data_IF_304823975012
#
_entry.id   IF_304823975012
#
_cell.length_a   1.000
_cell.length_b   1.000
_cell.length_c   1.000
_cell.angle_alpha   90.00
_cell.angle_beta   90.00
_cell.angle_gamma   90.00
#
_symmetry.space_group_name_H-M   'P 1'
#
loop_
_entity.id
_entity.type
_entity.pdbx_description
1 polymer ?
#
# COMPACT_ATOMS: atom_id res chain seq x y z
N UNK A 1 -5.36 -2.12 9.45
CA UNK A 1 -4.78 -1.29 8.16
C UNK A 1 -6.19 -0.03 7.87
N UNK A 2 -7.42 -0.29 8.27
CA UNK A 2 -8.47 0.72 8.17
C UNK A 2 -8.62 1.71 8.98
N UNK A 3 -7.50 2.03 10.26
CA UNK A 3 -7.72 2.74 11.19
C UNK A 3 -6.86 4.11 10.80
N UNK A 4 -7.95 5.12 11.13
CA UNK A 4 -7.70 6.25 10.37
C UNK A 4 -6.96 7.39 11.24
N UNK A 5 -5.84 7.66 10.64
CA UNK A 5 -4.49 9.10 10.91
C UNK A 5 -5.54 10.38 10.52
N UNK A 6 -6.07 10.85 12.15
CA UNK A 6 -6.60 12.20 11.29
C UNK A 6 -7.91 11.39 10.97
N UNK A 7 -8.64 11.91 9.25
CA UNK A 7 -9.44 11.45 8.42
C UNK A 7 -9.22 10.62 7.46
N UNK A 8 -8.73 9.87 7.12
CA UNK A 8 -7.84 9.10 6.16
C UNK A 8 -7.48 7.78 6.56
N UNK A 9 -7.72 6.12 6.59
CA UNK A 9 -7.10 5.15 6.45
C UNK A 9 -5.91 4.99 6.37
N UNK A 10 -5.14 4.46 7.37
CA UNK A 10 -3.24 4.07 6.95
C UNK A 10 -3.04 3.23 5.64
N UNK A 11 -3.75 2.35 4.93
CA UNK A 11 -4.10 1.47 3.35
C UNK A 11 -3.80 2.74 2.44
N UNK A 12 -5.20 3.81 2.63
CA UNK A 12 -4.94 4.79 2.07
C UNK A 12 -3.66 6.07 1.62
N UNK A 13 -2.90 5.74 2.39
CA UNK A 13 -1.84 6.35 2.33
C UNK A 13 -0.61 5.68 2.27
N UNK A 14 -0.40 4.24 2.12
CA UNK A 14 0.37 3.37 1.40
C UNK A 14 -0.20 3.37 0.15
N UNK A 15 -1.70 3.19 -0.30
CA UNK A 15 -1.73 3.00 -1.94
C UNK A 15 -0.98 4.16 -2.73
N UNK A 16 -1.79 5.67 -2.21
CA UNK A 16 -1.27 6.75 -2.25
C UNK A 16 0.49 6.91 -2.66
N UNK A 17 1.20 6.87 -1.72
CA UNK A 17 2.65 6.34 -1.85
C UNK A 17 2.92 5.51 -3.26
N UNK A 18 2.40 4.47 -3.17
CA UNK A 18 2.74 3.22 -4.00
C UNK A 18 2.34 3.72 -5.80
N UNK A 19 1.15 4.64 -5.92
CA UNK A 19 0.39 4.98 -6.91
C UNK A 19 1.49 6.20 -7.15
N UNK A 20 1.94 7.05 -6.34
CA UNK A 20 3.45 8.15 -6.69
C UNK A 20 4.19 7.60 -6.97
N UNK A 21 4.91 6.22 -6.75
CA UNK A 21 6.11 5.73 -7.05
C UNK A 21 5.90 5.06 -8.17
N UNK A 22 4.66 4.97 -9.37
CA UNK A 22 4.03 4.50 -9.81
C UNK A 22 3.49 2.88 -10.33
N UNK A 23 3.54 2.82 -9.05
CA UNK A 23 2.43 1.31 -9.39
C UNK A 23 0.89 1.57 -10.10
N UNK A 24 0.97 0.60 -10.93
CA UNK A 24 -0.84 0.72 -11.61
C UNK A 24 -1.86 -0.86 -11.12
N UNK A 25 -0.87 -1.49 -10.68
CA UNK A 25 -1.86 -2.59 -10.20
C UNK A 25 -1.80 -3.15 -9.01
N UNK A 26 -2.19 -2.44 -7.67
CA UNK A 26 -2.41 -2.49 -6.52
C UNK A 26 -3.07 -4.46 -6.04
N UNK A 27 -2.22 -5.08 -5.26
CA UNK A 27 -1.99 -6.69 -4.80
C UNK A 27 -2.38 -6.92 -2.87
N UNK A 28 -3.70 -6.10 -2.82
CA UNK A 28 -3.95 -6.82 -1.51
C UNK A 28 -3.84 -7.98 -1.12
N UNK A 29 -3.42 -8.81 -0.27
CA UNK A 29 -3.15 -9.56 0.32
C UNK A 29 -3.88 -9.52 1.80
N UNK A 30 -5.11 -10.26 1.79
CA UNK A 30 -6.39 -10.37 2.68
C UNK A 30 -6.41 -11.23 3.48
N UNK A 31 -7.36 -11.43 4.79
CA UNK A 31 -7.95 -11.90 5.39
C UNK A 31 -9.63 -11.91 5.27
N UNK A 32 -9.95 -13.08 5.99
CA UNK A 32 -11.85 -13.19 6.21
C UNK A 32 -12.48 -11.80 6.16
N UNK A 33 -11.90 -11.28 7.32
CA UNK A 33 -12.30 -9.97 7.88
C UNK A 33 -11.92 -9.15 7.67
N UNK A 34 -11.46 -9.02 6.51
CA UNK A 34 -11.35 -7.39 5.47
C UNK A 34 -11.69 -6.83 4.43
N UNK A 35 -12.87 -6.93 4.63
CA UNK A 35 -14.11 -6.40 3.64
C UNK A 35 -14.04 -4.73 3.27
N UNK A 36 -13.92 -3.92 4.70
CA UNK A 36 -13.50 -2.95 4.91
C UNK A 36 -12.40 -2.32 4.02
N UNK A 37 -11.41 -3.20 3.60
CA UNK A 37 -10.52 -2.59 2.46
C UNK A 37 -11.22 -2.67 1.10
N UNK A 38 -11.55 -4.24 0.71
CA UNK A 38 -12.16 -3.84 -0.62
C UNK A 38 -13.49 -2.90 -0.26
N UNK A 39 -14.05 -2.04 -0.10
CA UNK A 39 -15.00 -1.43 -0.15
C UNK A 39 -14.65 0.06 -0.10
N UNK A 40 -13.43 0.33 0.45
CA UNK A 40 -13.08 1.64 0.86
C UNK A 40 -12.46 2.10 -0.75
N UNK A 41 -11.77 0.95 -1.37
CA UNK A 41 -11.16 1.31 -2.60
C UNK A 41 -12.60 0.91 -3.72
N UNK A 42 -13.32 0.52 -3.62
CA UNK A 42 -14.71 0.36 -4.76
C UNK A 42 -15.23 1.48 -4.53
N UNK A 43 -16.19 1.61 -5.95
CA UNK A 43 -17.19 2.72 -6.32
C UNK A 43 -18.52 1.92 -5.26
N UNK A 44 -18.71 3.09 -4.82
CA UNK A 44 -19.96 3.53 -3.87
C UNK A 44 -21.23 4.19 -4.70
N UNK A 45 -21.96 3.77 -5.36
CA UNK A 45 -22.76 4.61 -6.36
C UNK A 45 -23.58 5.51 -5.59
N UNK A 46 -24.15 4.69 -4.45
CA UNK A 46 -25.61 5.08 -3.67
C UNK A 46 -25.20 6.21 -2.89
N UNK A 47 -23.41 5.92 -2.49
CA UNK A 47 -22.57 7.45 -1.81
C UNK A 47 -22.79 8.44 -2.32
N UNK A 48 -22.28 8.21 -3.94
CA UNK A 48 -21.50 9.01 -4.68
C UNK A 48 -23.14 10.15 -4.96
N UNK A 49 -24.45 9.37 -5.15
CA UNK A 49 -25.17 9.85 -5.81
C UNK A 49 -26.21 10.99 -4.83
N UNK A 50 -25.64 10.01 -3.33
CA UNK A 50 -26.57 10.75 -2.18
C UNK A 50 -26.25 12.29 -2.20
N UNK A 51 -24.37 12.30 -2.36
CA UNK A 51 -23.59 13.62 -2.63
C UNK A 51 -23.71 14.44 -3.67
N UNK A 52 -23.98 13.66 -4.52
CA UNK A 52 -24.46 14.71 -5.97
C UNK A 52 -25.92 15.76 -5.88
N UNK A 53 -26.70 14.65 -4.90
CA UNK A 53 -28.20 15.19 -4.80
C UNK A 53 -28.12 16.37 -3.91
N UNK A 54 -26.82 16.11 -2.45
CA UNK A 54 -27.14 17.28 -1.72
C UNK A 54 -26.12 18.29 -2.00
N UNK A 55 -25.59 18.22 -2.88
CA UNK A 55 -24.31 19.62 -3.61
C UNK A 55 -23.28 19.23 -3.25
N UNK A 56 -22.92 18.47 -2.29
CA UNK A 56 -21.60 18.69 -1.64
C UNK A 56 -20.36 18.40 -2.46
N UNK A 57 -20.16 18.82 -3.59
CA UNK A 57 -19.10 18.24 -4.90
C UNK A 57 -17.72 18.49 -4.20
N UNK A 58 -17.07 19.17 -3.09
CA UNK A 58 -16.08 18.45 -2.44
C UNK A 58 -15.63 17.31 -2.24
N UNK A 59 -16.77 16.59 -1.40
CA UNK A 59 -16.75 15.22 -0.82
C UNK A 59 -16.74 14.19 -2.05
N UNK A 60 -18.10 14.64 -3.02
CA UNK A 60 -18.01 13.69 -3.80
C UNK A 60 -16.78 13.49 -4.91
N UNK A 61 -15.60 14.90 -5.08
CA UNK A 61 -14.70 14.44 -5.37
C UNK A 61 -14.00 13.89 -4.49
N UNK A 62 -13.44 13.51 -3.65
CA UNK A 62 -12.47 13.09 -2.50
C UNK A 62 -12.73 11.94 -2.63
N UNK A 63 -14.07 11.32 -2.26
CA UNK A 63 -14.64 10.33 -2.50
C UNK A 63 -13.98 9.52 -3.76
N UNK A 64 -14.02 10.06 -4.96
CA UNK A 64 -13.56 9.41 -6.24
C UNK A 64 -12.39 9.41 -6.56
N UNK A 65 -11.51 10.46 -5.48
CA UNK A 65 -10.25 10.33 -6.21
C UNK A 65 -9.55 9.05 -5.46
N UNK A 66 -10.09 8.48 -4.17
CA UNK A 66 -9.31 7.55 -3.45
C UNK A 66 -8.45 6.68 -4.63
N UNK A 67 -9.48 6.06 -5.67
CA UNK A 67 -7.96 5.10 -6.48
C UNK A 67 -8.85 5.96 -8.03
N UNK A 68 -7.40 6.33 -8.68
CA UNK A 68 -7.36 7.17 -9.94
C UNK A 68 -7.85 6.30 -10.97
N UNK A 69 -8.35 6.89 -12.25
CA UNK A 69 -9.22 5.40 -12.65
C UNK A 69 -8.34 4.24 -13.78
N UNK A 70 -6.52 4.79 -13.49
CA UNK A 70 -5.48 4.20 -14.00
C UNK A 70 -4.88 3.04 -13.28
N UNK A 71 -5.15 2.80 -11.99
CA UNK A 71 -5.28 2.24 -11.29
C UNK A 71 -6.09 0.59 -10.85
N UNK A 72 -5.38 -0.04 -10.62
CA UNK A 72 -6.53 -1.12 -10.60
C UNK A 72 -6.27 -2.22 -9.54
N UNK A 73 -7.34 -2.51 -8.46
CA UNK A 73 -7.22 -3.22 -7.21
C UNK A 73 -7.09 -4.87 -7.44
N UNK A 74 -6.50 -5.91 -6.93
CA UNK A 74 -6.44 -7.44 -7.19
C UNK A 74 -6.87 -7.46 -5.54
N UNK A 75 -7.59 -8.46 -4.87
CA UNK A 75 -7.96 -8.65 -4.09
C UNK A 75 -7.62 -10.48 -3.59
N UNK A 76 -6.76 -10.78 -3.20
CA UNK A 76 -6.25 -12.66 -3.34
C UNK A 76 -6.48 -13.00 -1.50
N UNK A 77 -7.02 -13.39 -1.49
CA UNK A 77 -7.15 -14.29 -0.05
C UNK A 77 -6.25 -15.04 0.96
N UNK A 78 -5.47 -14.79 1.75
CA UNK A 78 -4.18 -15.54 2.67
C UNK A 78 -5.04 -16.71 3.41
N UNK A 79 -4.65 -18.23 2.36
CA UNK A 79 -5.64 -18.85 3.39
C UNK A 79 -5.50 -19.33 4.98
N UNK A 80 -4.31 -18.76 5.41
CA UNK A 80 -3.81 -18.91 6.77
C UNK A 80 -2.93 -18.14 7.04
N UNK A 81 -2.52 -17.17 8.72
CA UNK A 81 -1.77 -16.13 8.58
C UNK A 81 -0.52 -17.07 9.21
N UNK A 82 0.23 -17.14 7.94
CA UNK A 82 1.88 -18.16 8.28
C UNK A 82 2.80 -16.89 8.03
N UNK A 83 2.60 -15.64 8.36
CA UNK A 83 4.00 -14.82 8.11
C UNK A 83 3.64 -13.67 7.00
N UNK A 84 4.38 -13.21 6.51
CA UNK A 84 4.53 -12.08 5.05
C UNK A 84 5.25 -13.08 3.93
N UNK A 85 5.84 -13.87 4.58
CA UNK A 85 6.52 -14.79 3.51
C UNK A 85 5.38 -15.04 2.35
N UNK A 86 4.50 -16.11 3.15
CA UNK A 86 3.82 -16.66 2.80
C UNK A 86 2.40 -15.75 2.02
N UNK A 87 2.39 -14.36 2.44
CA UNK A 87 1.42 -13.54 2.24
C UNK A 87 1.98 -12.99 0.61
N UNK A 88 3.56 -12.97 0.25
CA UNK A 88 4.08 -12.31 -0.94
C UNK A 88 3.81 -13.67 -1.32
N UNK A 89 4.08 -14.99 -1.19
CA UNK A 89 3.78 -16.26 -2.12
C UNK A 89 2.00 -16.19 -2.56
N UNK A 90 1.48 -15.74 -2.05
CA UNK A 90 -0.02 -15.92 -2.20
C UNK A 90 -0.29 -14.65 -3.50
N UNK A 91 0.20 -13.28 -3.51
CA UNK A 91 0.69 -12.65 -4.57
C UNK A 91 0.96 -13.40 -5.86
N UNK A 92 1.84 -13.98 -5.92
CA UNK A 92 2.16 -14.84 -7.23
C UNK A 92 1.57 -14.65 -8.39
N UNK A 93 0.58 -15.38 -8.43
CA UNK A 93 -0.61 -15.07 -9.77
C UNK A 93 -0.90 -14.14 -10.15
N UNK A 94 -0.69 -13.01 -9.69
CA UNK A 94 -1.00 -11.49 -9.96
C UNK A 94 0.26 -10.79 -10.26
N UNK A 95 1.18 -11.25 -9.93
CA UNK A 95 2.46 -10.52 -9.87
C UNK A 95 3.07 -10.98 -11.12
N UNK A 96 3.10 -12.40 -11.34
CA UNK A 96 3.83 -13.08 -12.47
C UNK A 96 5.73 -12.93 -12.15
N UNK A 97 6.43 -12.66 -13.11
CA UNK A 97 7.78 -12.06 -13.19
C UNK A 97 8.18 -10.94 -13.21
N UNK A 98 6.95 -10.09 -13.13
CA UNK A 98 7.57 -8.01 -13.14
C UNK A 98 8.33 -8.22 -11.29
N UNK A 99 9.26 -7.35 -11.79
CA UNK A 99 9.45 -6.73 -10.38
C UNK A 99 8.24 -6.05 -9.80
N UNK A 100 8.39 -5.68 -8.87
CA UNK A 100 7.27 -5.26 -7.39
C UNK A 100 7.96 -5.12 -6.06
N UNK A 101 6.61 -4.02 -5.73
CA UNK A 101 7.09 -3.42 -4.48
C UNK A 101 6.29 -4.64 -3.44
N UNK A 102 6.73 -4.47 -2.21
CA UNK A 102 6.33 -5.30 -0.70
C UNK A 102 6.29 -4.26 0.04
N UNK A 103 4.94 -3.68 0.10
CA UNK A 103 4.53 -2.37 1.18
C UNK A 103 3.52 -2.76 2.32
N UNK A 104 4.17 -2.67 3.53
CA UNK A 104 3.24 -2.37 4.83
C UNK A 104 2.85 -1.54 5.27
N UNK A 105 1.15 -1.41 5.32
CA UNK A 105 0.90 -0.20 5.47
C UNK A 105 0.48 0.57 6.80
N UNK A 106 0.77 -0.51 7.57
CA UNK A 106 1.33 0.14 9.40
C UNK A 106 2.48 0.59 9.28
N UNK A 107 3.64 0.93 8.32
CA UNK A 107 4.61 1.74 8.45
C UNK A 107 4.51 2.65 7.68
N UNK A 108 3.67 3.98 8.40
CA UNK A 108 3.50 4.92 7.79
C UNK A 108 4.79 5.97 7.62
N UNK A 109 5.56 6.11 6.34
CA UNK A 109 6.80 6.74 6.29
C UNK A 109 6.27 8.60 5.89
N UNK A 110 6.89 9.55 6.80
CA UNK A 110 6.98 10.76 5.98
C UNK A 110 8.41 11.11 5.75
N UNK A 111 8.04 11.58 4.25
CA UNK A 111 9.06 11.80 3.58
C UNK A 111 9.06 12.93 2.75
N UNK A 112 9.84 14.04 2.50
CA UNK A 112 9.70 14.62 1.34
C UNK A 112 9.63 14.41 -0.35
N UNK A 113 10.44 13.42 -0.39
CA UNK A 113 10.23 12.18 -1.71
C UNK A 113 9.88 10.91 -1.23
N UNK A 114 8.50 10.80 -1.41
CA UNK A 114 7.54 9.39 -1.08
C UNK A 114 8.82 8.14 -1.29
N UNK A 115 8.86 6.91 -0.18
CA UNK A 115 9.77 6.04 0.24
C UNK A 115 9.56 4.70 -1.11
N UNK A 116 9.20 4.43 -1.43
CA UNK A 116 8.51 3.80 -2.43
C UNK A 116 8.94 3.82 -3.87
N UNK A 117 9.38 5.69 -4.33
CA UNK A 117 9.64 6.07 -5.18
C UNK A 117 11.19 6.44 -4.88
N UNK A 118 11.66 6.49 -3.77
CA UNK A 118 13.05 6.63 -4.09
C UNK A 118 13.77 5.29 -4.39
N UNK A 119 13.20 4.29 -3.83
CA UNK A 119 13.38 2.48 -4.08
C UNK A 119 13.35 2.45 -5.23
N UNK A 120 12.18 2.85 -6.24
CA UNK A 120 12.46 2.48 -7.70
C UNK A 120 12.86 3.01 -8.29
N UNK A 121 13.78 4.20 -8.10
CA UNK A 121 14.98 5.20 -8.46
C UNK A 121 15.95 4.10 -8.28
N UNK A 122 16.28 3.52 -6.97
CA UNK A 122 17.91 2.67 -6.80
C UNK A 122 17.78 1.35 -7.19
N UNK A 123 16.25 0.95 -7.72
CA UNK A 123 16.04 -0.07 -8.83
C UNK A 123 16.41 0.07 -10.33
N UNK A 124 15.88 1.16 -10.44
CA UNK A 124 15.98 1.19 -12.26
C UNK A 124 17.69 1.43 -12.24
N UNK A 125 18.44 2.46 -11.67
CA UNK A 125 19.74 2.78 -12.01
C UNK A 125 20.50 1.12 -11.60
N UNK A 126 20.19 0.23 -10.64
CA UNK A 126 20.84 -0.87 -9.98
C UNK A 126 20.42 -2.25 -11.01
N UNK A 127 18.95 -2.44 -11.08
CA UNK A 127 18.44 -3.55 -11.13
C UNK A 127 19.09 -4.42 -10.06
N UNK A 128 18.43 -4.21 -8.56
CA UNK A 128 18.98 -5.45 -7.81
C UNK A 128 18.04 -5.27 -6.95
N UNK A 129 17.47 -5.98 -6.24
CA UNK A 129 16.75 -6.03 -4.79
C UNK A 129 16.84 -4.91 -3.77
N UNK A 130 15.92 -4.06 -3.55
CA UNK A 130 15.83 -2.76 -2.75
C UNK A 130 15.06 -3.24 -1.44
N UNK A 131 16.06 -2.75 -0.24
CA UNK A 131 15.62 -3.05 1.41
C UNK A 131 15.28 -1.23 1.55
N UNK A 132 13.99 -1.34 2.19
CA UNK A 132 14.27 0.15 2.89
C UNK A 132 14.67 0.02 4.23
N UNK A 133 15.50 0.28 4.72
CA UNK A 133 16.19 0.11 6.20
C UNK A 133 16.30 1.72 6.81
N UNK A 134 16.02 2.22 8.55
CA UNK A 134 16.50 3.20 8.93
C UNK A 134 17.39 2.55 10.23
N UNK A 135 18.04 3.53 10.40
CA UNK A 135 19.03 3.79 11.72
C UNK A 135 18.16 3.53 13.12
N UNK A 136 18.43 2.86 13.75
CA UNK A 136 17.95 2.84 15.04
C UNK A 136 19.00 2.88 16.34
N UNK A 137 18.46 2.92 17.41
CA UNK A 137 19.38 2.86 18.52
C UNK A 137 19.81 1.82 18.58
N UNK A 138 21.16 1.35 19.27
CA UNK A 138 21.82 -0.12 19.27
C UNK A 138 20.99 -0.98 20.77
N UNK A 139 20.46 0.15 21.38
CA UNK A 139 19.16 -0.62 22.39
C UNK A 139 18.13 -1.15 21.97
N UNK A 140 17.75 -0.47 20.55
CA UNK A 140 16.39 -1.18 19.93
C UNK A 140 16.36 -2.39 19.39
N UNK A 141 17.51 -2.99 18.58
CA UNK A 141 18.05 -3.61 18.14
C UNK A 141 17.34 -4.98 18.16
N UNK A 142 16.78 -5.63 18.94
CA UNK A 142 16.15 -6.67 19.32
C UNK A 142 14.74 -6.44 18.91
N UNK A 143 14.04 -5.25 18.25
CA UNK A 143 13.20 -5.15 18.25
C UNK A 143 12.49 -5.38 16.11
N UNK A 144 13.78 -4.85 15.94
CA UNK A 144 13.96 -5.34 14.29
C UNK A 144 14.65 -6.17 13.48
N UNK A 145 14.55 -6.51 12.24
CA UNK A 145 15.18 -7.56 11.29
C UNK A 145 16.82 -6.09 10.95
N UNK A 146 18.10 -6.72 11.39
CA UNK A 146 19.20 -6.14 11.43
C UNK A 146 20.13 -6.65 9.79
N UNK A 147 20.24 -5.48 9.08
CA UNK A 147 20.95 -5.93 8.01
C UNK A 147 21.98 -6.01 8.26
N UNK A 148 22.98 -7.18 7.86
CA UNK A 148 24.53 -6.33 7.57
C UNK A 148 24.75 -6.03 6.46
N UNK A 149 26.05 -4.92 6.60
CA UNK A 149 26.38 -4.11 5.41
C UNK A 149 27.89 -4.82 4.87
N UNK A 150 28.11 -4.92 4.13
CA UNK A 150 29.88 -4.62 4.02
C UNK A 150 30.89 -3.59 3.75
N UNK A 151 31.90 -3.34 4.46
CA UNK A 151 32.39 -2.20 4.66
C UNK A 151 33.45 -1.45 3.42
#
# INVERSE_FOLDING_TARGET
EMLPVVDKPLIQYAVEEALAAGATRLVFITGAAKRAIEDHFDSDQELEQLLQRQGKSSLLNQIRSVLPSYASCIYIRQPAPLGLGHAVLCAQPAVGSEPFFVHLADDLIRSEVACLKQMADVYEAKRASVLGVQSVPRADTDKYGIVAVEA
#
